data_IF_320695120175
#
_entry.id   IF_320695120175
#
_cell.length_a   1.000
_cell.length_b   1.000
_cell.length_c   1.000
_cell.angle_alpha   90.00
_cell.angle_beta   90.00
_cell.angle_gamma   90.00
#
_symmetry.space_group_name_H-M   'P 1'
#
loop_
_entity.id
_entity.type
_entity.pdbx_description
1 polymer ?
#
# COMPACT_ATOMS: atom_id res chain seq x y z
N UNK A 1 -10.15 22.54 7.82
CA UNK A 1 -8.92 22.32 7.72
C UNK A 1 -7.47 23.34 7.71
N UNK A 2 -6.73 23.22 8.33
CA UNK A 2 -5.94 24.19 7.98
C UNK A 2 -5.57 25.28 7.02
N UNK A 3 -5.70 24.20 6.31
CA UNK A 3 -5.38 24.74 4.66
C UNK A 3 -6.36 25.73 4.14
N UNK A 4 -6.94 25.41 4.53
CA UNK A 4 -8.45 25.98 4.12
C UNK A 4 -8.52 27.43 5.27
N UNK A 5 -8.34 27.80 6.54
CA UNK A 5 -8.09 28.20 7.32
C UNK A 5 -7.08 29.63 7.44
N UNK A 6 -6.17 28.80 6.33
CA UNK A 6 -5.05 29.29 6.27
C UNK A 6 -3.92 29.57 7.12
N UNK A 7 -3.69 28.98 8.25
CA UNK A 7 -2.46 28.50 8.73
C UNK A 7 -1.42 27.74 8.33
N UNK A 8 -2.21 26.64 7.30
CA UNK A 8 -0.78 26.27 6.26
C UNK A 8 -1.29 26.53 4.96
N UNK A 9 -0.24 26.51 4.13
CA UNK A 9 -0.17 26.79 2.61
C UNK A 9 -1.09 25.54 2.00
N UNK A 10 -2.02 25.69 1.06
CA UNK A 10 -2.47 24.98 0.12
C UNK A 10 -1.74 23.97 -0.81
N UNK A 11 -1.88 22.78 -0.60
CA UNK A 11 -0.87 21.91 -1.34
C UNK A 11 -2.21 21.33 -2.27
N UNK A 12 -1.50 20.62 -3.40
CA UNK A 12 -2.14 19.65 -4.45
C UNK A 12 -3.16 19.23 -3.85
N UNK A 13 -3.24 18.66 -2.86
CA UNK A 13 -3.91 18.19 -1.83
C UNK A 13 -5.84 18.45 -1.56
N UNK A 14 -5.20 19.83 -1.53
CA UNK A 14 -6.46 20.61 -1.50
C UNK A 14 -7.57 20.41 -2.42
N UNK A 15 -6.95 20.76 -3.81
CA UNK A 15 -7.77 20.68 -4.90
C UNK A 15 -7.98 20.34 -5.24
N UNK A 16 -7.53 18.56 -5.32
CA UNK A 16 -8.01 17.05 -5.28
C UNK A 16 -9.64 17.06 -4.52
N UNK A 17 -8.89 17.21 -3.37
CA UNK A 17 -10.25 17.08 -2.55
C UNK A 17 -11.40 17.69 -2.96
N UNK A 18 -11.21 19.11 -3.35
CA UNK A 18 -12.38 20.00 -3.46
C UNK A 18 -13.12 19.28 -5.06
N UNK A 19 -12.47 18.84 -5.54
CA UNK A 19 -12.88 18.50 -7.08
C UNK A 19 -13.47 17.68 -6.66
N UNK A 20 -12.85 16.25 -6.21
CA UNK A 20 -13.60 15.12 -5.84
C UNK A 20 -15.06 14.82 -5.14
N UNK A 21 -15.06 15.80 -4.24
CA UNK A 21 -16.12 15.58 -3.61
C UNK A 21 -17.36 17.10 -4.04
N UNK A 22 -17.20 17.72 -4.95
CA UNK A 22 -17.68 18.96 -4.98
C UNK A 22 -17.54 19.83 -4.39
N UNK A 23 -16.62 20.66 -3.23
CA UNK A 23 -16.48 21.16 -2.43
C UNK A 23 -16.89 22.62 -2.88
N UNK A 24 -17.63 23.39 -2.92
CA UNK A 24 -17.93 25.33 -3.19
C UNK A 24 -17.59 26.08 -1.86
N UNK A 25 -18.08 25.37 -0.43
CA UNK A 25 -17.29 25.98 0.94
C UNK A 25 -16.91 25.12 1.61
N UNK A 26 -15.47 25.59 2.23
CA UNK A 26 -14.99 24.67 2.82
C UNK A 26 -15.36 24.05 4.25
N UNK A 27 -16.39 24.58 4.63
CA UNK A 27 -16.73 24.16 5.51
C UNK A 27 -17.81 22.53 5.55
N UNK A 28 -18.09 22.15 3.94
CA UNK A 28 -18.79 21.39 3.31
C UNK A 28 -18.01 20.43 3.81
N UNK A 29 -17.09 20.28 4.35
CA UNK A 29 -15.90 18.81 4.22
C UNK A 29 -16.63 18.46 5.71
N UNK A 30 -17.15 18.99 6.79
CA UNK A 30 -17.52 17.84 7.81
C UNK A 30 -18.69 17.57 7.29
N UNK A 31 -19.81 18.22 6.53
CA UNK A 31 -20.83 17.54 6.45
C UNK A 31 -20.85 16.12 5.13
N UNK A 32 -19.37 16.39 4.41
CA UNK A 32 -19.90 14.85 3.65
C UNK A 32 -18.58 13.71 4.46
N UNK A 33 -17.62 14.17 5.54
CA UNK A 33 -17.15 13.03 6.47
C UNK A 33 -17.88 12.25 7.11
N UNK A 34 -18.82 13.69 7.63
CA UNK A 34 -20.21 12.31 8.65
C UNK A 34 -21.03 11.62 7.42
N UNK A 35 -21.63 12.63 6.59
CA UNK A 35 -23.21 12.47 6.09
C UNK A 35 -22.67 11.20 4.93
N UNK A 36 -21.35 11.81 4.14
CA UNK A 36 -21.16 11.36 2.80
C UNK A 36 -20.09 9.51 2.90
N UNK A 37 -19.25 10.30 3.11
CA UNK A 37 -18.10 8.82 4.27
C UNK A 37 -19.19 8.14 5.14
N UNK A 38 -19.90 8.85 6.01
CA UNK A 38 -20.36 8.13 7.37
C UNK A 38 -19.35 7.15 7.96
N UNK A 39 -17.67 7.06 8.01
CA UNK A 39 -16.88 6.31 8.53
C UNK A 39 -16.90 5.17 7.94
N UNK A 40 -17.28 4.59 6.87
CA UNK A 40 -17.57 3.33 5.60
C UNK A 40 -16.45 2.89 5.58
N UNK A 41 -15.46 1.79 5.69
CA UNK A 41 -14.27 1.41 5.53
C UNK A 41 -13.89 1.73 3.58
N UNK A 42 -15.12 0.77 2.97
CA UNK A 42 -14.88 1.17 1.28
C UNK A 42 -14.63 2.95 1.28
N UNK A 43 -15.34 3.81 1.72
CA UNK A 43 -15.57 5.13 1.48
C UNK A 43 -14.41 5.76 2.22
N UNK A 44 -13.76 5.39 3.07
CA UNK A 44 -12.13 5.85 3.78
C UNK A 44 -10.97 5.42 2.75
N UNK A 45 -11.29 4.47 2.01
CA UNK A 45 -10.73 3.52 1.20
C UNK A 45 -10.31 4.44 -0.52
N UNK A 46 -11.70 5.24 -0.49
CA UNK A 46 -11.66 6.32 -1.87
C UNK A 46 -10.79 7.44 -1.33
N UNK A 47 -10.07 7.31 -0.09
CA UNK A 47 -9.44 8.73 0.69
C UNK A 47 -7.66 8.27 0.11
N UNK A 48 -7.79 7.16 0.06
CA UNK A 48 -6.12 6.22 -0.28
C UNK A 48 -6.04 6.73 -1.66
N UNK A 49 -7.10 7.17 -2.74
CA UNK A 49 -6.83 7.34 -4.32
C UNK A 49 -6.52 8.74 -4.27
N UNK A 50 -7.23 9.57 -3.04
CA UNK A 50 -6.95 11.05 -3.30
C UNK A 50 -5.35 10.87 -2.94
N UNK A 51 -4.97 10.61 -1.84
CA UNK A 51 -3.56 10.36 -1.13
C UNK A 51 -2.19 10.17 -2.19
N UNK A 52 -3.02 9.43 -2.79
CA UNK A 52 -2.25 8.83 -4.12
C UNK A 52 -1.84 9.98 -5.46
N UNK A 53 -3.15 10.26 -5.89
CA UNK A 53 -3.36 11.32 -6.98
C UNK A 53 -2.15 12.75 -6.64
N UNK A 54 -2.37 12.95 -5.38
CA UNK A 54 -1.78 14.01 -4.25
C UNK A 54 -0.22 14.00 -4.62
N UNK A 55 -0.54 12.68 -4.28
CA UNK A 55 1.55 12.29 -4.28
C UNK A 55 1.86 12.16 -5.69
N UNK A 56 1.24 12.09 -6.78
CA UNK A 56 1.86 12.15 -8.01
C UNK A 56 2.07 13.48 -8.39
N UNK A 57 0.88 14.33 -8.15
CA UNK A 57 1.49 15.97 -8.19
C UNK A 57 2.23 16.61 -7.33
N UNK A 58 3.34 15.69 -6.57
CA UNK A 58 4.41 16.32 -5.40
C UNK A 58 4.12 17.26 -4.14
N UNK A 59 2.45 16.68 -4.21
CA UNK A 59 2.29 17.15 -2.91
C UNK A 59 3.00 16.42 -1.60
N UNK A 60 3.90 17.47 -1.45
CA UNK A 60 5.20 16.60 -0.15
C UNK A 60 4.53 16.38 1.02
N UNK A 61 3.14 16.68 1.65
CA UNK A 61 2.07 16.45 2.42
C UNK A 61 1.92 14.97 2.15
N UNK A 62 1.33 14.30 0.86
CA UNK A 62 0.94 13.48 1.19
C UNK A 62 1.91 12.35 0.93
N UNK A 63 3.17 12.81 0.18
CA UNK A 63 4.19 11.55 0.00
C UNK A 63 5.39 11.61 1.40
N UNK A 64 5.09 12.48 2.41
CA UNK A 64 5.73 12.17 3.86
C UNK A 64 4.34 11.24 4.42
N UNK A 65 3.20 11.09 4.29
CA UNK A 65 2.28 10.37 4.83
C UNK A 65 2.53 8.81 4.49
N UNK A 66 2.62 8.32 3.23
CA UNK A 66 3.38 7.61 2.82
C UNK A 66 4.96 6.69 3.11
N UNK A 67 6.08 7.91 3.59
CA UNK A 67 7.18 7.62 4.25
C UNK A 67 7.10 7.22 5.67
N UNK A 68 5.88 8.00 6.57
CA UNK A 68 5.33 7.55 7.39
C UNK A 68 4.88 5.75 7.81
N UNK A 69 3.96 5.56 6.71
CA UNK A 69 3.48 4.17 6.42
C UNK A 69 4.70 2.73 6.28
N UNK A 70 5.33 3.49 5.37
CA UNK A 70 7.03 2.97 4.84
C UNK A 70 7.50 2.51 6.39
N UNK A 71 7.91 3.55 7.23
CA UNK A 71 8.24 3.54 8.60
C UNK A 71 7.49 2.58 9.46
N UNK A 72 6.53 2.78 9.28
CA UNK A 72 5.53 1.63 10.65
C UNK A 72 5.47 0.47 9.93
N UNK A 73 5.57 0.04 9.15
CA UNK A 73 5.80 -1.30 8.22
C UNK A 73 7.29 -1.97 8.17
N UNK A 74 8.66 -0.82 8.32
CA UNK A 74 9.67 -1.43 8.61
C UNK A 74 9.33 -2.07 10.27
N UNK A 75 8.83 -0.95 11.23
CA UNK A 75 8.68 -1.42 12.46
C UNK A 75 8.18 -2.84 12.73
N UNK A 76 7.24 -3.29 12.26
CA UNK A 76 6.56 -4.65 11.79
C UNK A 76 8.00 -5.63 11.52
N UNK A 77 8.13 -5.00 10.55
CA UNK A 77 9.18 -6.12 10.18
C UNK A 77 10.54 -6.90 11.08
N UNK A 78 11.02 -5.34 11.83
CA UNK A 78 12.25 -5.31 12.48
C UNK A 78 11.51 -6.18 14.10
N UNK A 79 10.05 -5.70 14.36
CA UNK A 79 9.51 -6.42 15.57
C UNK A 79 9.52 -8.42 15.26
N UNK A 80 9.10 -8.93 13.78
CA UNK A 80 8.89 -9.90 13.73
C UNK A 80 10.38 -10.51 13.57
N UNK A 81 11.21 -9.85 13.05
CA UNK A 81 12.77 -10.42 13.25
C UNK A 81 13.55 -10.87 14.12
N UNK A 82 12.94 -9.93 15.14
CA UNK A 82 13.60 -10.00 16.78
C UNK A 82 12.89 -11.00 17.75
N UNK A 83 11.45 -11.46 17.23
CA UNK A 83 10.28 -12.24 17.98
C UNK A 83 10.39 -13.51 17.39
N UNK A 84 10.32 -13.67 15.99
CA UNK A 84 10.86 -15.14 15.49
C UNK A 84 12.47 -15.48 15.56
N UNK A 85 12.54 -17.05 15.51
CA UNK A 85 13.47 -17.53 15.52
C UNK A 85 14.60 -17.85 14.48
N UNK A 86 14.48 -16.60 13.70
CA UNK A 86 15.29 -16.96 12.11
C UNK A 86 16.51 -17.37 12.60
N UNK A 87 17.10 -18.23 11.35
CA UNK A 87 19.03 -18.50 11.32
C UNK A 87 19.55 -16.99 11.37
N UNK A 88 20.92 -16.66 12.00
CA UNK A 88 21.40 -15.44 12.11
C UNK A 88 22.24 -15.45 11.29
N UNK A 89 22.17 -16.05 10.22
CA UNK A 89 23.31 -16.35 8.72
C UNK A 89 22.55 -16.31 7.75
N UNK A 90 20.81 -16.46 8.10
CA UNK A 90 20.45 -16.27 6.55
C UNK A 90 19.68 -14.99 6.71
N UNK A 91 19.78 -14.12 5.25
CA UNK A 91 18.84 -13.47 4.99
C UNK A 91 17.21 -14.06 5.41
N UNK A 92 16.31 -13.00 5.88
CA UNK A 92 15.04 -13.33 5.63
C UNK A 92 14.14 -12.98 4.44
N UNK A 93 13.62 -13.70 3.63
CA UNK A 93 12.80 -12.81 2.79
C UNK A 93 11.48 -12.46 3.52
N UNK A 94 11.52 -11.27 3.00
CA UNK A 94 10.22 -9.99 3.41
C UNK A 94 9.59 -10.08 2.20
N UNK A 95 8.09 -10.40 1.78
CA UNK A 95 7.48 -10.03 0.67
C UNK A 95 6.09 -8.79 1.15
N UNK A 96 5.08 -8.57 0.09
CA UNK A 96 4.25 -7.17 0.59
C UNK A 96 2.98 -7.60 -0.16
N UNK A 97 2.08 -7.20 0.50
CA UNK A 97 0.43 -7.37 0.00
C UNK A 97 -0.15 -6.39 0.63
N UNK A 98 -1.24 -6.24 -0.27
CA UNK A 98 -2.73 -5.42 0.05
C UNK A 98 -2.64 -3.50 -0.98
N UNK A 99 -4.02 -2.86 -0.81
CA UNK A 99 -4.35 -1.75 -1.31
C UNK A 99 -2.99 -0.87 -1.73
N UNK A 100 -2.18 -0.65 -0.48
CA UNK A 100 -1.38 0.52 0.09
C UNK A 100 0.44 0.37 -0.80
N UNK A 101 0.33 -0.90 -1.10
CA UNK A 101 1.90 -1.20 -2.48
C UNK A 101 1.28 -0.68 -3.42
N UNK A 102 0.16 -0.37 -3.92
CA UNK A 102 -0.12 -0.19 -5.67
C UNK A 102 0.32 1.31 -5.17
N UNK A 103 1.00 2.05 -4.79
CA UNK A 103 1.85 3.93 -4.42
C UNK A 103 2.77 3.12 -5.55
N UNK A 104 3.21 2.43 -5.45
CA UNK A 104 4.47 1.93 -5.97
C UNK A 104 5.59 2.34 -5.44
N UNK A 105 6.88 3.78 -6.33
CA UNK A 105 7.64 4.32 -5.58
C UNK A 105 7.53 4.92 -4.46
N UNK A 106 6.65 5.54 -4.00
CA UNK A 106 6.09 6.61 -2.85
C UNK A 106 6.21 5.76 -1.31
N UNK A 107 5.63 4.31 -1.43
CA UNK A 107 5.75 2.95 -0.52
C UNK A 107 7.19 2.49 -0.62
N UNK A 108 7.50 1.56 -1.53
CA UNK A 108 8.39 0.34 -1.59
C UNK A 108 9.75 1.34 -1.35
N UNK A 109 9.81 2.75 -2.02
CA UNK A 109 11.16 2.93 -1.91
C UNK A 109 11.88 3.56 -0.37
N UNK A 110 10.62 4.10 0.28
CA UNK A 110 11.20 3.99 1.82
C UNK A 110 11.32 2.49 2.61
N UNK A 111 10.63 2.07 2.39
CA UNK A 111 10.38 1.00 3.02
C UNK A 111 11.63 0.33 2.55
N UNK A 112 12.24 -0.29 1.81
CA UNK A 112 13.41 -0.27 1.52
C UNK A 112 14.31 0.01 1.90
N UNK A 113 14.42 1.18 2.30
CA UNK A 113 15.69 2.40 2.90
C UNK A 113 15.57 1.93 4.11
N UNK A 114 14.45 1.92 4.86
CA UNK A 114 13.99 1.61 6.35
C UNK A 114 14.90 0.26 6.75
N UNK A 115 14.82 -0.49 5.87
CA UNK A 115 15.08 -2.00 5.86
C UNK A 115 16.64 -2.38 5.68
N UNK A 116 17.20 -1.28 4.74
CA UNK A 116 18.46 -1.64 4.04
C UNK A 116 19.28 -1.56 5.36
N UNK A 117 19.20 -1.90 6.46
CA UNK A 117 20.78 -2.27 7.79
C UNK A 117 19.72 -3.77 8.40
N UNK A 118 19.26 -3.90 7.58
CA UNK A 118 18.48 -5.75 8.40
C UNK A 118 18.59 -6.16 7.52
N UNK A 119 19.00 -7.59 8.14
CA UNK A 119 19.47 -8.90 6.93
C UNK A 119 17.78 -9.69 6.16
N UNK A 120 17.64 -8.64 5.63
CA UNK A 120 16.22 -9.06 5.00
C UNK A 120 16.54 -8.61 3.66
N UNK A 121 15.52 -10.02 2.64
CA UNK A 121 15.64 -9.59 1.44
C UNK A 121 14.16 -9.46 0.86
N UNK A 122 14.28 -7.83 0.42
CA UNK A 122 12.91 -7.69 -0.15
C UNK A 122 12.26 -8.02 -1.24
N UNK A 123 11.67 -9.01 -1.78
CA UNK A 123 10.75 -9.70 -3.01
C UNK A 123 9.32 -8.96 -3.40
N UNK A 124 9.42 -8.37 -4.97
CA UNK A 124 7.95 -8.41 -5.20
C UNK A 124 7.33 -10.09 -5.40
N UNK A 125 6.01 -9.28 -4.91
CA UNK A 125 5.52 -10.63 -4.60
C UNK A 125 4.92 -11.44 -6.46
N UNK A 126 5.32 -12.70 -6.47
CA UNK A 126 5.41 -13.20 -7.69
C UNK A 126 3.87 -13.49 -8.11
N UNK A 127 2.89 -13.55 -7.63
CA UNK A 127 1.20 -13.77 -7.79
C UNK A 127 0.58 -12.74 -6.93
N UNK A 128 -1.00 -12.67 -7.46
CA UNK A 128 -2.18 -11.63 -6.55
C UNK A 128 -2.21 -12.48 -5.59
N UNK A 129 -2.23 -12.24 -4.38
CA UNK A 129 -2.95 -12.85 -3.29
C UNK A 129 -4.22 -14.20 -3.63
N UNK A 130 -5.34 -13.74 -4.43
CA UNK A 130 -6.34 -14.49 -4.63
C UNK A 130 -5.41 -15.64 -5.43
N UNK A 131 -4.70 -15.45 -6.16
CA UNK A 131 -3.73 -16.84 -6.90
C UNK A 131 -3.03 -16.94 -6.01
N UNK A 132 -2.62 -17.15 -5.53
CA UNK A 132 -1.60 -17.52 -4.26
C UNK A 132 -2.45 -18.27 -3.09
N UNK A 133 -3.59 -18.22 -2.70
CA UNK A 133 -4.30 -18.79 -2.53
C UNK A 133 -4.58 -19.99 -2.99
N UNK A 134 -5.01 -20.00 -4.64
CA UNK A 134 -5.68 -21.32 -5.43
C UNK A 134 -4.22 -21.83 -5.52
N UNK A 135 -3.17 -21.75 -5.65
CA UNK A 135 -1.63 -22.30 -5.15
C UNK A 135 -1.41 -22.45 -4.19
N UNK A 136 -1.79 -22.43 -3.17
CA UNK A 136 -1.63 -22.89 -2.08
C UNK A 136 -2.81 -24.56 -1.73
N UNK A 137 -4.40 -23.99 -2.56
CA UNK A 137 -5.37 -24.93 -2.57
C UNK A 137 -4.84 -26.19 -3.12
N UNK A 138 -4.13 -25.93 -3.76
CA UNK A 138 -3.46 -26.92 -4.55
C UNK A 138 -2.68 -28.02 -3.82
N UNK A 139 -1.56 -26.96 -3.45
CA UNK A 139 -0.38 -27.56 -2.28
C UNK A 139 -0.65 -27.81 -1.58
N UNK A 140 -1.89 -28.09 -0.44
CA UNK A 140 -2.50 -29.04 0.53
C UNK A 140 -3.35 -30.37 0.17
N UNK A 141 -3.59 -30.17 -1.09
CA UNK A 141 -4.12 -31.29 -2.32
C UNK A 141 -2.92 -32.56 -2.18
N UNK A 142 -1.83 -31.79 -3.07
CA UNK A 142 -0.72 -32.52 -3.64
C UNK A 142 0.14 -32.47 -2.85
N UNK A 143 0.94 -32.30 -1.89
CA UNK A 143 1.43 -31.92 -0.96
C UNK A 143 3.78 -31.43 -1.78
N UNK A 144 3.09 -31.20 -3.36
CA UNK A 144 4.06 -30.52 -3.68
C UNK A 144 3.66 -29.45 -5.20
N UNK A 145 4.50 -28.78 -5.39
CA UNK A 145 3.90 -27.54 -6.45
C UNK A 145 4.90 -28.04 -7.46
N UNK A 146 4.46 -28.36 -8.72
CA UNK A 146 5.58 -27.66 -9.54
C UNK A 146 5.79 -26.32 -10.45
N UNK A 147 7.23 -26.11 -10.88
CA UNK A 147 7.53 -24.78 -11.19
C UNK A 147 6.41 -24.36 -12.81
N UNK A 148 6.15 -25.45 -13.23
CA UNK A 148 5.33 -25.26 -14.69
C UNK A 148 4.30 -24.61 -14.05
N UNK A 149 3.24 -25.19 -13.03
CA UNK A 149 1.88 -24.72 -12.38
C UNK A 149 2.45 -23.48 -11.95
N UNK A 150 3.23 -23.21 -11.65
CA UNK A 150 3.70 -21.87 -10.50
C UNK A 150 3.66 -20.73 -12.11
N UNK A 151 4.74 -21.12 -13.56
CA UNK A 151 4.86 -20.44 -13.97
C UNK A 151 3.15 -19.85 -15.38
N UNK A 152 2.78 -21.33 -15.15
CA UNK A 152 1.50 -20.68 -15.89
C UNK A 152 0.44 -20.07 -15.18
N UNK A 153 0.35 -19.56 -13.96
CA UNK A 153 -0.52 -19.35 -13.21
C UNK A 153 -0.25 -17.89 -13.20
N UNK A 154 1.20 -17.84 -13.31
CA UNK A 154 1.51 -15.99 -13.43
C UNK A 154 1.34 -15.49 -15.08
N UNK A 155 1.86 -16.40 -16.04
CA UNK A 155 1.26 -15.59 -17.39
C UNK A 155 -0.65 -16.08 -17.17
N UNK A 156 -1.27 -16.65 -17.17
CA UNK A 156 -2.68 -16.28 -17.24
C UNK A 156 -2.68 -15.10 -16.37
N UNK A 157 -2.38 -14.64 -14.74
CA UNK A 157 -2.46 -13.63 -14.34
C UNK A 157 -2.48 -12.47 -14.93
N UNK A 158 -1.06 -12.69 -15.47
CA UNK A 158 -0.63 -11.26 -16.61
C UNK A 158 -1.49 -11.27 -17.49
N UNK A 159 -2.25 -12.41 -18.38
CA UNK A 159 -2.59 -12.22 -19.70
C UNK A 159 -4.48 -11.41 -18.99
N UNK A 160 -4.91 -11.95 -17.83
CA UNK A 160 -6.04 -11.07 -17.18
C UNK A 160 -6.09 -9.63 -16.75
N UNK A 161 -4.72 -9.08 -16.09
CA UNK A 161 -4.66 -8.00 -15.97
C UNK A 161 -4.39 -6.79 -17.53
N UNK A 162 -4.21 -7.15 -18.10
CA UNK A 162 -3.69 -6.67 -19.14
C UNK A 162 -5.40 -5.88 -20.51
N UNK A 163 -6.36 -7.11 -19.65
CA UNK A 163 -7.21 -6.56 -19.96
C UNK A 163 -8.31 -5.48 -19.52
#
# INVERSE_FOLDING_TARGET
GKEADGREEKTPIYGIVRQKFGISNDFELITIVYDKLQMKRDKIAELALILYEAAIDGDQKAIAIYQEAAYEYSLIVKALLNKLQFMPEKEVSVSYSGGVFKAGEFILKPLKEFLSKERVKFNQPILQPVTGAALYALFLEREKIDDAVLKKLKTEEERVLRL
#
